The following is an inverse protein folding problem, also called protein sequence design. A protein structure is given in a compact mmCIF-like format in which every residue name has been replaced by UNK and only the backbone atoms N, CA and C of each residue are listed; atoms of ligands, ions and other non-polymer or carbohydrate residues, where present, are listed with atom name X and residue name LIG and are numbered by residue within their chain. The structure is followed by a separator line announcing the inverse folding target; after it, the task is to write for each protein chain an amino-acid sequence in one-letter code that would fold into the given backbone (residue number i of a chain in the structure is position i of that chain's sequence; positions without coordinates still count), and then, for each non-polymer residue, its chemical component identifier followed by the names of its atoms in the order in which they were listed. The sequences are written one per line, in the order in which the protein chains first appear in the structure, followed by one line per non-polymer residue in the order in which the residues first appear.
data_IF_813474728485
#
_entry.id   IF_813474728485
#
_cell.length_a   1.000
_cell.length_b   1.000
_cell.length_c   1.000
_cell.angle_alpha   90.00
_cell.angle_beta   90.00
_cell.angle_gamma   90.00
#
_symmetry.space_group_name_H-M   'P 1'
#
loop_
_entity.id
_entity.type
_entity.pdbx_description
1 polymer ?
#
# COMPACT_ATOMS: atom_id res chain seq x y z
N UNK A 1 4.40 2.03 18.55
CA UNK A 1 4.80 2.64 17.14
C UNK A 1 4.36 3.81 16.81
N UNK A 2 3.65 4.23 17.34
CA UNK A 2 2.92 5.86 16.79
C UNK A 2 4.03 6.73 17.67
N UNK A 3 4.26 6.25 18.72
CA UNK A 3 4.82 7.32 19.83
C UNK A 3 5.95 7.55 19.54
N UNK A 4 6.69 6.51 18.41
CA UNK A 4 7.86 6.83 17.81
C UNK A 4 7.99 7.85 16.44
N UNK A 5 6.68 7.69 16.32
CA UNK A 5 6.01 8.80 14.82
C UNK A 5 5.68 10.18 15.63
N UNK A 6 5.47 10.81 16.46
CA UNK A 6 4.93 12.36 17.17
C UNK A 6 5.91 12.84 16.55
N UNK A 7 7.23 12.64 16.80
CA UNK A 7 8.32 13.56 16.23
C UNK A 7 8.43 14.12 15.24
N UNK A 8 7.47 13.22 13.88
CA UNK A 8 7.41 13.52 12.86
C UNK A 8 5.93 14.15 12.37
N UNK A 9 6.18 15.23 11.62
CA UNK A 9 4.49 15.82 10.96
C UNK A 9 3.96 15.03 10.12
N UNK A 10 4.33 14.41 9.20
CA UNK A 10 4.10 13.70 7.99
C UNK A 10 5.23 12.77 7.89
N UNK A 11 4.36 11.40 7.61
CA UNK A 11 4.98 10.30 7.47
C UNK A 11 4.59 9.25 6.51
N UNK A 12 5.76 8.04 5.56
CA UNK A 12 4.67 7.23 5.13
C UNK A 12 5.28 6.11 5.71
N UNK A 13 4.70 4.87 5.89
CA UNK A 13 4.99 3.45 6.53
C UNK A 13 4.80 2.67 5.44
N UNK A 14 5.62 1.81 5.13
CA UNK A 14 5.38 0.84 4.54
C UNK A 14 5.13 -0.60 5.21
N UNK A 15 4.17 -1.39 5.84
CA UNK A 15 4.25 -2.62 5.97
C UNK A 15 4.87 -3.71 5.69
N UNK A 16 5.79 -4.19 6.28
CA UNK A 16 6.62 -5.56 5.29
C UNK A 16 5.72 -6.51 6.03
N UNK A 17 4.75 -7.02 6.37
CA UNK A 17 4.09 -8.31 6.89
C UNK A 17 3.03 -8.12 5.54
N UNK A 18 2.86 -9.50 4.37
CA UNK A 18 2.70 -8.95 3.59
C UNK A 18 1.29 -10.63 3.75
N UNK A 19 0.07 -10.21 3.29
CA UNK A 19 -1.00 -10.99 2.47
C UNK A 19 -0.47 -11.68 1.46
N UNK A 20 -0.83 -13.09 1.50
CA UNK A 20 -0.34 -14.13 -0.26
C UNK A 20 -1.52 -14.55 -0.11
N UNK A 21 -1.51 -14.80 -1.36
CA UNK A 21 -2.82 -15.57 -1.76
C UNK A 21 -2.03 -16.14 -3.22
N UNK A 22 -2.30 -17.92 -3.04
CA UNK A 22 -1.87 -18.41 -4.35
C UNK A 22 -3.25 -18.81 -4.93
N UNK A 23 -3.49 -18.92 -6.54
CA UNK A 23 -5.03 -19.21 -6.71
C UNK A 23 -4.51 -19.00 -8.50
N UNK A 24 -5.61 -19.71 -9.10
CA UNK A 24 -5.43 -20.65 -10.43
C UNK A 24 -6.66 -19.78 -11.29
N UNK A 25 -6.72 -19.44 -12.37
CA UNK A 25 -7.24 -18.99 -13.17
C UNK A 25 -7.61 -19.75 -14.89
N UNK A 26 -7.50 -20.73 -14.77
CA UNK A 26 -7.53 -21.79 -15.63
C UNK A 26 -6.30 -21.93 -17.09
N UNK A 27 -5.50 -20.42 -17.24
CA UNK A 27 -4.16 -20.78 -17.62
C UNK A 27 -3.00 -20.93 -17.30
N UNK A 28 -3.06 -20.96 -15.42
CA UNK A 28 -1.75 -21.06 -14.94
C UNK A 28 -2.32 -20.57 -13.11
N UNK A 29 -1.29 -20.85 -12.65
CA UNK A 29 -1.58 -20.70 -11.08
C UNK A 29 -0.23 -19.19 -10.98
N UNK A 30 -1.03 -18.31 -9.91
CA UNK A 30 -0.24 -17.18 -9.59
C UNK A 30 -0.02 -16.73 -8.25
N UNK A 31 0.90 -15.96 -7.39
CA UNK A 31 0.43 -15.57 -5.96
C UNK A 31 0.41 -14.42 -5.95
N UNK A 32 -0.78 -13.67 -5.48
CA UNK A 32 -1.26 -12.70 -5.20
C UNK A 32 -0.13 -12.35 -4.15
N UNK A 33 0.66 -10.79 -3.61
CA UNK A 33 1.06 -10.12 -2.30
C UNK A 33 0.39 -8.95 -2.29
N UNK A 34 0.13 -8.45 -0.98
CA UNK A 34 -0.51 -7.53 -1.10
C UNK A 34 0.02 -6.47 0.21
N UNK A 35 0.46 -5.43 -0.27
CA UNK A 35 1.31 -4.40 1.05
C UNK A 35 0.35 -3.27 1.25
N UNK A 36 0.46 -3.36 2.26
CA UNK A 36 -0.64 -1.76 2.78
C UNK A 36 0.86 -0.57 3.45
N UNK A 37 0.41 0.51 3.02
CA UNK A 37 1.07 1.72 2.48
C UNK A 37 0.54 2.63 3.50
N UNK A 38 0.84 3.38 4.53
CA UNK A 38 -0.28 3.99 5.54
C UNK A 38 0.87 5.55 5.01
N UNK A 39 -0.23 6.67 5.00
CA UNK A 39 0.43 8.08 4.43
C UNK A 39 -0.12 8.76 5.70
N UNK A 40 0.08 9.02 7.01
CA UNK A 40 0.04 9.73 8.28
C UNK A 40 0.31 10.77 8.26
N UNK A 41 -0.49 11.96 8.88
CA UNK A 41 0.20 13.38 9.47
C UNK A 41 -0.91 13.45 10.79
N UNK A 42 0.36 14.25 11.54
CA UNK A 42 0.36 14.64 13.26
C UNK A 42 -0.76 15.84 12.65
N UNK A 43 -2.20 15.95 13.72
CA UNK A 43 -2.31 17.53 13.33
C UNK A 43 -3.01 17.95 14.95
N UNK A 44 -3.65 18.62 15.17
CA UNK A 44 -3.50 19.65 16.83
C UNK A 44 -4.51 18.87 16.97
N UNK A 45 -4.75 18.27 18.24
CA UNK A 45 -5.63 17.46 18.14
C UNK A 45 -7.22 18.01 18.75
N UNK A 46 -7.28 19.19 19.28
CA UNK A 46 -8.65 19.69 19.30
C UNK A 46 -8.91 21.07 18.28
N UNK A 47 -8.43 21.01 17.02
CA UNK A 47 -8.47 21.82 15.96
C UNK A 47 -9.07 20.91 14.42
N UNK A 48 -10.08 20.48 14.49
CA UNK A 48 -10.88 19.88 13.57
C UNK A 48 -10.46 20.05 12.29
N UNK A 49 -10.40 21.93 11.98
CA UNK A 49 -9.69 22.73 10.46
C UNK A 49 -8.06 22.10 10.27
N UNK A 50 -7.44 21.91 11.07
CA UNK A 50 -5.91 21.33 10.77
C UNK A 50 -5.91 19.72 10.94
N UNK A 51 -6.96 19.51 11.48
CA UNK A 51 -7.00 17.73 10.32
C UNK A 51 -7.62 17.68 9.16
N UNK A 52 -8.42 18.43 8.97
CA UNK A 52 -8.87 18.68 7.38
C UNK A 52 -7.59 18.57 6.41
N UNK A 53 -7.40 19.73 6.79
CA UNK A 53 -5.72 20.02 6.41
C UNK A 53 -5.14 19.19 6.12
N UNK A 54 -4.96 18.24 7.09
CA UNK A 54 -3.46 17.24 7.19
C UNK A 54 -4.59 16.14 6.78
N UNK A 55 -5.59 15.74 6.55
CA UNK A 55 -5.91 14.58 5.79
C UNK A 55 -5.90 15.15 4.45
N UNK A 56 -6.16 16.37 4.03
CA UNK A 56 -6.31 16.81 2.41
C UNK A 56 -4.66 16.81 2.10
N UNK A 57 -3.81 16.57 2.28
CA UNK A 57 -2.27 16.70 2.58
C UNK A 57 -1.98 15.11 2.16
N UNK A 58 -2.78 14.26 2.99
CA UNK A 58 -2.51 13.08 2.89
C UNK A 58 -3.15 12.57 1.16
N UNK A 59 -4.19 12.98 0.99
CA UNK A 59 -4.41 12.40 -0.13
C UNK A 59 -3.81 13.28 -0.95
N UNK A 60 -3.72 14.38 -1.15
CA UNK A 60 -2.47 14.61 -2.13
C UNK A 60 -1.33 13.72 -2.68
N UNK A 61 -0.79 12.88 -1.36
CA UNK A 61 0.28 12.66 -1.39
C UNK A 61 0.14 11.29 -1.80
N UNK A 62 -0.88 10.30 -1.50
CA UNK A 62 -1.54 9.43 -1.96
C UNK A 62 -1.61 9.75 -4.00
N UNK A 63 -2.37 10.74 -4.07
CA UNK A 63 -2.32 11.08 -5.26
C UNK A 63 -1.10 10.63 -5.90
N UNK A 64 -0.55 11.56 -5.75
CA UNK A 64 1.21 11.40 -6.08
C UNK A 64 1.78 10.25 -6.43
N UNK A 65 1.57 9.61 -5.50
CA UNK A 65 2.64 8.48 -5.27
C UNK A 65 1.86 7.48 -6.31
N UNK A 66 0.60 7.06 -6.19
CA UNK A 66 -0.18 6.60 -7.32
C UNK A 66 0.15 7.31 -8.72
N UNK A 67 0.27 8.82 -8.76
CA UNK A 67 0.88 9.03 -9.93
C UNK A 67 2.00 8.44 -10.58
N UNK A 68 3.12 8.27 -10.10
CA UNK A 68 4.64 8.32 -9.79
C UNK A 68 4.58 6.97 -9.97
N UNK A 69 4.35 6.03 -9.35
CA UNK A 69 3.97 4.47 -9.97
C UNK A 69 3.68 4.28 -11.23
N UNK A 70 2.62 4.55 -11.64
CA UNK A 70 2.01 4.62 -12.87
C UNK A 70 3.33 5.30 -13.79
N UNK A 71 3.88 6.23 -14.01
CA UNK A 71 4.83 7.11 -14.57
C UNK A 71 6.16 5.79 -14.53
N UNK A 72 6.67 5.41 -13.65
CA UNK A 72 7.35 4.45 -13.53
C UNK A 72 7.47 3.68 -14.31
N UNK A 73 6.13 2.69 -14.39
CA UNK A 73 5.94 1.19 -14.71
C UNK A 73 6.06 1.67 -16.47
N UNK A 74 5.50 2.88 -16.70
CA UNK A 74 5.17 2.82 -18.36
C UNK A 74 6.81 3.32 -18.98
N UNK A 75 7.33 4.34 -18.41
CA UNK A 75 8.42 4.88 -18.94
C UNK A 75 9.74 3.99 -18.48
N UNK A 76 10.13 3.34 -17.07
CA UNK A 76 11.19 2.80 -16.85
C UNK A 76 11.54 1.49 -17.41
N UNK A 77 10.39 0.91 -18.17
CA UNK A 77 10.35 -0.99 -18.08
C UNK A 77 10.70 -1.81 -17.06
N UNK A 78 10.90 -1.36 -15.87
CA UNK A 78 10.95 -2.01 -14.75
C UNK A 78 10.26 -3.45 -14.43
N UNK A 79 11.12 -4.40 -14.50
CA UNK A 79 10.51 -5.44 -14.33
C UNK A 79 9.68 -6.00 -13.02
N UNK A 80 10.05 -4.82 -11.93
CA UNK A 80 9.27 -4.98 -10.59
C UNK A 80 8.53 -4.07 -10.32
N UNK A 81 7.89 -3.35 -11.35
CA UNK A 81 6.38 -2.77 -11.31
C UNK A 81 5.74 -3.09 -12.27
N UNK A 82 5.92 -4.28 -13.09
CA UNK A 82 5.05 -5.26 -14.37
C UNK A 82 4.00 -5.51 -13.80
N UNK A 83 3.89 -6.39 -12.88
CA UNK A 83 3.07 -7.20 -12.32
C UNK A 83 2.63 -6.63 -10.59
N UNK A 84 2.56 -5.48 -10.46
CA UNK A 84 1.73 -4.26 -9.68
C UNK A 84 0.52 -4.27 -10.26
N UNK A 85 -0.73 -3.99 -9.63
CA UNK A 85 -1.68 -4.25 -9.86
C UNK A 85 -1.83 -2.61 -9.62
N UNK A 86 -2.20 -1.69 -10.55
CA UNK A 86 -2.17 -0.37 -10.93
C UNK A 86 -3.39 0.49 -11.01
N UNK A 87 -4.22 -0.15 -11.53
CA UNK A 87 -5.87 -0.04 -12.14
C UNK A 87 -6.28 -0.31 -10.77
N UNK A 88 -6.28 -0.44 -9.32
CA UNK A 88 -7.22 -1.04 -8.73
C UNK A 88 -6.94 -0.95 -7.60
N UNK A 89 -6.68 0.41 -6.95
CA UNK A 89 -5.91 0.41 -5.18
C UNK A 89 -7.54 0.90 -4.52
N UNK A 90 -7.56 -0.18 -3.27
CA UNK A 90 -8.06 0.24 -2.23
C UNK A 90 -7.21 1.13 -1.48
N UNK A 91 -8.34 2.28 -1.09
CA UNK A 91 -7.41 3.69 0.23
C UNK A 91 -8.81 3.38 1.31
N UNK A 92 -8.05 3.48 2.25
CA UNK A 92 -9.44 3.54 3.22
C UNK A 92 -8.82 4.94 4.16
N UNK A 93 -9.67 5.86 4.43
CA UNK A 93 -9.02 7.13 5.87
C UNK A 93 -9.25 6.61 6.96
N UNK A 94 -8.29 6.93 7.91
CA UNK A 94 -8.82 6.98 9.04
C UNK A 94 -9.56 7.41 9.75
N UNK A 95 -10.38 6.87 10.84
CA UNK A 95 -11.41 7.05 11.60
C UNK A 95 -10.95 7.99 12.38
N UNK A 96 -11.82 9.20 12.79
CA UNK A 96 -11.54 10.08 13.67
C UNK A 96 -10.77 9.84 14.93
N UNK A 97 -11.56 8.36 15.57
CA UNK A 97 -11.26 8.32 16.94
C UNK A 97 -10.67 7.22 16.98
N UNK A 98 -9.84 6.58 15.72
CA UNK A 98 -8.91 5.51 15.46
C UNK A 98 -7.19 6.06 16.59
N UNK A 99 -6.68 6.79 16.27
CA UNK A 99 -5.68 7.37 16.90
C UNK A 99 -5.73 8.96 17.23
N UNK A 100 -5.14 9.38 18.27
CA UNK A 100 -5.64 10.66 19.04
C UNK A 100 -4.54 11.65 18.50
N UNK A 101 -4.76 12.44 17.41
CA UNK A 101 -3.41 13.61 17.04
C UNK A 101 -3.07 12.96 15.98
N UNK A 102 -3.56 12.17 15.07
CA UNK A 102 -3.09 11.10 13.61
C UNK A 102 -4.25 11.42 12.84
N UNK A 103 -3.83 11.74 11.88
CA UNK A 103 -4.85 11.49 10.61
C UNK A 103 -4.31 11.03 9.77
N UNK A 104 -4.45 10.41 8.59
CA UNK A 104 -4.22 10.06 7.07
C UNK A 104 -5.34 8.84 6.51
N UNK A 105 -4.74 8.44 5.72
CA UNK A 105 -5.09 6.96 5.01
C UNK A 105 -3.89 5.86 4.49
N UNK A 106 -5.01 4.72 4.12
CA UNK A 106 -3.48 3.76 3.84
C UNK A 106 -4.34 2.97 2.52
N UNK A 107 -3.51 2.91 2.02
CA UNK A 107 -3.78 1.85 0.84
C UNK A 107 -3.04 0.27 0.36
N UNK A 108 -3.36 -0.37 -0.40
CA UNK A 108 -3.19 -1.74 -0.67
C UNK A 108 -2.74 -1.72 -2.24
N UNK A 109 -1.82 -2.15 -2.01
CA UNK A 109 -1.10 -2.58 -3.78
C UNK A 109 -0.89 -3.72 -3.60
N UNK A 110 -1.33 -4.36 -4.88
CA UNK A 110 -1.22 -6.12 -4.95
C UNK A 110 -0.34 -6.15 -5.98
N UNK A 111 0.74 -7.07 -6.13
CA UNK A 111 1.71 -7.86 -6.84
C UNK A 111 1.21 -9.04 -7.43
N UNK A 112 0.47 -9.04 -8.24
CA UNK A 112 0.14 -10.57 -8.99
C UNK A 112 1.35 -10.76 -10.40
N UNK A 113 1.76 -12.00 -9.37
CA UNK A 113 3.28 -12.93 -10.48
C UNK A 113 2.83 -14.38 -11.02
N UNK A 114 3.04 -14.72 -12.27
CA UNK A 114 3.05 -16.21 -12.43
C UNK A 114 3.88 -17.18 -11.56
N UNK A 115 3.30 -18.22 -11.07
CA UNK A 115 4.01 -19.29 -10.01
C UNK A 115 4.48 -20.49 -10.90
N UNK A 116 5.28 -21.15 -10.63
CA UNK A 116 5.51 -22.83 -11.21
C UNK A 116 5.43 -23.76 -9.70
N UNK A 117 3.92 -24.40 -10.32
CA UNK A 117 3.86 -25.60 -8.99
C UNK A 117 3.60 -26.49 -9.39
N UNK A 118 4.44 -26.92 -10.33
CA UNK A 118 4.54 -28.15 -11.08
C UNK A 118 4.73 -29.47 -10.46
N UNK A 119 4.16 -30.25 -10.54
CA UNK A 119 4.67 -31.75 -9.97
C UNK A 119 5.85 -32.47 -10.64
N UNK A 120 6.96 -32.13 -9.23
CA UNK A 120 8.29 -32.58 -9.51
C UNK A 120 8.35 -33.82 -8.72
N UNK A 121 8.19 -35.20 -9.55
CA UNK A 121 8.47 -36.31 -8.71
C UNK A 121 9.62 -37.03 -8.18
N UNK A 122 10.86 -36.05 -8.39
CA UNK A 122 12.09 -36.36 -7.22
C UNK A 122 11.74 -35.10 -5.89
N UNK A 123 11.35 -34.23 -5.94
CA UNK A 123 11.01 -34.09 -4.92
C UNK A 123 10.04 -34.43 -3.73
N UNK A 124 9.66 -35.99 -4.14
CA UNK A 124 8.74 -36.64 -3.31
C UNK A 124 9.85 -38.00 -3.06
N UNK A 125 10.65 -37.94 -3.22
CA UNK A 125 12.10 -39.20 -3.20
C UNK A 125 12.64 -39.16 -1.94
#
# INVERSE_FOLDING_TARGET
IIQGFRKYQNFVMVDDTTSQQTFGNGVGFFRRDVYTVFILAHYSQDDMADRELKLNLCRQIFRQFHSRLLHDRDTLGDDRLTFLNLNNIYSTELPRYSYSGVTGLYFMIQNEQPIDISYEQSEWT
#
